data_IF_580110591698
#
_entry.id   IF_580110591698
#
_cell.length_a   1.000
_cell.length_b   1.000
_cell.length_c   1.000
_cell.angle_alpha   90.00
_cell.angle_beta   90.00
_cell.angle_gamma   90.00
#
_symmetry.space_group_name_H-M   'P 1'
#
loop_
_entity.id
_entity.type
_entity.pdbx_description
1 polymer ?
#
# COMPACT_ATOMS: atom_id res chain seq x y z
N UNK A 1 5.30 -18.97 -10.14
CA UNK A 1 5.36 -19.88 -9.33
C UNK A 1 3.45 -19.96 -10.13
N UNK A 2 2.67 -19.19 -10.15
CA UNK A 2 1.62 -19.53 -10.66
C UNK A 2 1.51 -21.09 -11.84
N UNK A 3 2.53 -20.76 -12.92
CA UNK A 3 2.10 -22.12 -13.81
C UNK A 3 2.03 -23.72 -13.02
N UNK A 4 3.27 -23.43 -11.90
CA UNK A 4 3.31 -24.92 -11.09
C UNK A 4 1.86 -25.08 -9.90
N UNK A 5 1.66 -24.14 -9.43
CA UNK A 5 0.27 -24.27 -8.51
C UNK A 5 -1.25 -24.52 -9.42
N UNK A 6 -1.20 -23.95 -10.38
CA UNK A 6 -2.27 -24.05 -11.63
C UNK A 6 -2.49 -25.81 -12.15
N UNK A 7 -0.97 -26.14 -12.09
CA UNK A 7 -0.93 -27.88 -12.71
C UNK A 7 -1.24 -28.84 -11.45
N UNK A 8 -0.92 -28.35 -10.50
CA UNK A 8 -0.53 -29.04 -9.01
C UNK A 8 -2.04 -29.57 -8.66
N UNK A 9 -1.92 -30.78 -7.98
CA UNK A 9 -3.21 -31.52 -7.76
C UNK A 9 -3.90 -30.98 -6.34
N UNK A 10 -5.06 -30.65 -6.30
CA UNK A 10 -6.50 -30.13 -5.07
C UNK A 10 -5.96 -29.70 -3.91
N UNK A 11 -5.49 -30.89 -3.75
CA UNK A 11 -4.42 -31.00 -1.99
C UNK A 11 -3.35 -30.16 -1.97
N UNK A 12 -2.51 -30.02 -2.92
CA UNK A 12 -1.51 -29.38 -2.81
C UNK A 12 -1.88 -28.13 -2.90
N UNK A 13 -2.93 -27.64 -3.58
CA UNK A 13 -2.80 -26.11 -3.63
C UNK A 13 -3.57 -25.80 -2.76
N UNK A 14 -4.18 -26.36 -1.57
CA UNK A 14 -4.39 -25.97 -0.51
C UNK A 14 -3.63 -25.84 1.05
N UNK A 15 -2.43 -26.63 0.43
CA UNK A 15 -0.89 -26.37 1.45
C UNK A 15 -0.20 -25.50 0.70
N UNK A 16 -0.88 -24.70 -0.56
CA UNK A 16 0.00 -23.59 -1.09
C UNK A 16 -0.53 -22.05 -0.64
N UNK A 17 -1.97 -22.30 -0.14
CA UNK A 17 -2.74 -21.25 0.15
C UNK A 17 -2.85 -21.34 1.75
N UNK A 18 -2.17 -22.27 2.33
CA UNK A 18 -1.50 -22.40 3.90
C UNK A 18 -0.32 -21.63 3.90
N UNK A 19 0.45 -22.66 3.35
CA UNK A 19 1.85 -21.53 3.04
C UNK A 19 2.06 -20.17 2.60
N UNK A 20 0.96 -19.79 1.67
CA UNK A 20 1.07 -18.34 1.66
C UNK A 20 0.33 -17.23 2.80
N UNK A 21 -0.39 -17.76 3.34
CA UNK A 21 -1.19 -17.15 4.38
C UNK A 21 0.25 -16.84 6.16
N UNK A 22 1.07 -18.58 5.89
CA UNK A 22 1.94 -18.54 7.10
C UNK A 22 2.96 -17.37 6.51
N UNK A 23 3.53 -17.43 5.15
CA UNK A 23 4.47 -16.70 4.94
C UNK A 23 4.16 -14.51 4.60
N UNK A 24 2.62 -14.88 4.76
CA UNK A 24 2.11 -12.96 5.03
C UNK A 24 1.91 -12.84 6.40
N UNK A 25 1.46 -13.65 7.30
CA UNK A 25 1.84 -13.42 8.77
C UNK A 25 2.45 -13.21 9.50
N UNK A 26 3.47 -14.04 9.26
CA UNK A 26 5.16 -14.08 9.47
C UNK A 26 6.04 -13.26 9.16
N UNK A 27 5.98 -13.07 7.78
CA UNK A 27 6.34 -11.97 7.15
C UNK A 27 5.66 -10.65 7.55
N UNK A 28 4.73 -10.09 7.96
CA UNK A 28 4.22 -9.19 8.39
C UNK A 28 4.97 -9.31 10.11
N UNK A 29 5.14 -10.13 10.77
CA UNK A 29 5.60 -10.00 12.30
C UNK A 29 6.82 -9.45 12.59
N UNK A 30 7.39 -10.07 11.11
CA UNK A 30 9.25 -9.70 10.98
C UNK A 30 8.97 -8.25 10.75
N UNK A 31 8.48 -8.13 9.78
CA UNK A 31 8.24 -6.66 9.08
C UNK A 31 7.97 -5.27 9.81
N UNK A 32 6.82 -5.69 10.70
CA UNK A 32 6.52 -4.47 11.80
C UNK A 32 7.65 -4.36 12.69
N UNK A 33 8.36 -5.74 13.44
CA UNK A 33 9.51 -5.87 14.12
C UNK A 33 10.20 -4.95 13.78
N UNK A 34 10.80 -5.11 12.87
CA UNK A 34 11.82 -4.77 12.31
C UNK A 34 11.73 -3.24 12.02
N UNK A 35 10.45 -2.64 11.71
CA UNK A 35 10.02 -1.31 11.50
C UNK A 35 10.06 -0.26 12.84
N UNK A 36 9.04 -1.01 13.62
CA UNK A 36 9.61 -0.52 15.09
C UNK A 36 10.22 -0.18 15.66
N UNK A 37 11.39 -1.16 15.75
CA UNK A 37 12.57 -1.23 16.17
C UNK A 37 13.72 0.14 15.30
N UNK A 38 13.31 0.18 14.27
CA UNK A 38 13.81 1.25 13.65
C UNK A 38 13.84 2.67 14.29
N UNK A 39 12.16 2.73 14.36
CA UNK A 39 11.49 4.49 14.40
C UNK A 39 12.01 4.70 16.22
N UNK A 40 11.95 3.59 16.89
CA UNK A 40 12.16 3.30 18.40
C UNK A 40 14.05 4.20 18.10
N UNK A 41 14.96 3.27 17.43
CA UNK A 41 16.33 3.63 17.43
C UNK A 41 16.30 5.01 17.06
N UNK A 42 15.49 5.63 15.99
CA UNK A 42 16.02 6.83 15.29
C UNK A 42 15.24 8.34 16.11
N UNK A 43 14.55 7.11 16.99
CA UNK A 43 13.57 8.63 17.75
C UNK A 43 12.21 8.92 16.34
N UNK A 44 12.21 8.61 15.54
CA UNK A 44 11.50 9.19 14.78
C UNK A 44 10.08 8.18 14.76
N UNK A 45 8.65 9.00 14.45
CA UNK A 45 7.16 8.33 15.14
C UNK A 45 6.97 7.43 14.15
N UNK A 46 6.41 6.33 14.60
CA UNK A 46 5.65 5.21 14.23
C UNK A 46 4.87 5.19 12.65
N UNK A 47 4.43 6.38 12.67
CA UNK A 47 3.60 6.92 11.57
C UNK A 47 4.69 6.96 10.41
N UNK A 48 5.38 8.00 10.25
CA UNK A 48 6.42 8.41 9.62
C UNK A 48 7.12 6.92 8.66
N UNK A 49 7.57 5.65 9.85
CA UNK A 49 7.79 4.90 9.16
C UNK A 49 6.52 4.04 8.41
N UNK A 50 5.46 4.14 8.98
CA UNK A 50 4.46 3.30 8.17
C UNK A 50 4.31 4.08 6.52
N UNK A 51 4.01 5.75 6.83
CA UNK A 51 4.06 5.93 5.77
C UNK A 51 5.10 6.29 4.58
N UNK A 52 5.83 5.57 5.17
CA UNK A 52 7.71 5.66 3.63
C UNK A 52 7.90 3.49 4.04
N UNK A 53 8.05 3.15 5.27
CA UNK A 53 9.27 2.33 4.37
C UNK A 53 8.46 0.62 4.33
N UNK A 54 6.89 1.23 5.44
CA UNK A 54 6.23 0.08 5.46
C UNK A 54 5.05 0.07 4.09
N UNK A 55 4.56 1.82 4.10
CA UNK A 55 3.80 1.18 2.69
C UNK A 55 4.48 0.55 1.47
N UNK A 56 5.69 1.42 1.16
CA UNK A 56 6.53 1.11 -0.29
C UNK A 56 6.76 -0.58 -0.12
N UNK A 57 6.98 -1.40 0.86
CA UNK A 57 7.50 -2.20 1.49
C UNK A 57 6.20 -3.63 0.86
N UNK A 58 4.96 -2.59 1.19
CA UNK A 58 3.69 -3.58 1.17
C UNK A 58 3.25 -3.32 -0.36
N UNK A 59 3.12 -2.01 -1.10
CA UNK A 59 2.90 -1.99 -1.88
C UNK A 59 3.75 -2.01 -3.22
N UNK A 60 4.87 -3.39 -3.32
CA UNK A 60 5.65 -3.41 -4.13
C UNK A 60 4.62 -4.81 -5.35
N UNK A 61 3.45 -5.39 -4.89
CA UNK A 61 2.80 -6.31 -5.40
C UNK A 61 2.07 -5.20 -6.74
N UNK A 62 1.56 -4.45 -6.25
CA UNK A 62 0.42 -3.58 -7.25
C UNK A 62 1.85 -2.59 -8.20
N UNK A 63 3.16 -2.36 -7.24
CA UNK A 63 4.02 -2.03 -8.32
C UNK A 63 4.22 -2.67 -9.72
N UNK A 64 4.29 -3.94 -9.59
CA UNK A 64 5.22 -5.05 -10.31
C UNK A 64 3.69 -5.18 -11.44
N UNK A 65 2.48 -5.25 -10.90
CA UNK A 65 1.17 -5.35 -11.54
C UNK A 65 1.11 -3.84 -12.71
N UNK A 66 0.97 -3.20 -11.94
CA UNK A 66 0.78 -2.16 -13.11
C UNK A 66 1.94 -1.76 -13.84
N UNK A 67 3.03 -2.02 -13.26
CA UNK A 67 4.89 -2.02 -14.35
C UNK A 67 4.18 -2.98 -15.94
N UNK A 68 3.86 -4.03 -15.14
CA UNK A 68 3.95 -4.57 -16.07
C UNK A 68 2.78 -5.26 -16.92
N UNK A 69 1.41 -4.13 -16.43
CA UNK A 69 0.29 -4.03 -17.56
C UNK A 69 0.83 -3.03 -18.41
N UNK A 70 1.75 -1.69 -18.03
CA UNK A 70 2.18 -0.71 -18.92
C UNK A 70 2.79 -0.88 -19.83
N UNK A 71 3.69 -2.12 -19.53
CA UNK A 71 5.01 -2.62 -20.42
C UNK A 71 4.14 -3.34 -21.50
N UNK A 72 2.79 -3.78 -20.61
CA UNK A 72 2.63 -5.24 -21.98
C UNK A 72 1.13 -4.12 -22.81
N UNK A 73 1.00 -3.20 -22.41
CA UNK A 73 -0.23 -2.35 -23.33
C UNK A 73 -1.25 -2.33 -22.81
N UNK A 74 -1.76 -3.23 -21.64
CA UNK A 74 -2.85 -3.34 -20.61
C UNK A 74 -2.99 -2.34 -19.80
N UNK A 75 -2.65 -0.78 -20.31
CA UNK A 75 -2.56 0.51 -19.23
C UNK A 75 -3.66 0.49 -18.11
N UNK A 76 -5.47 0.46 -18.68
CA UNK A 76 -6.35 0.52 -18.41
C UNK A 76 -6.07 0.18 -16.77
N UNK A 77 -5.44 -1.47 -16.59
CA UNK A 77 -5.32 -2.25 -15.74
C UNK A 77 -4.61 -1.29 -14.33
N UNK A 78 -3.46 -0.36 -14.65
CA UNK A 78 -2.61 0.03 -14.06
C UNK A 78 -3.55 0.97 -13.13
N UNK A 79 -4.69 2.13 -13.33
CA UNK A 79 -5.07 3.17 -13.13
C UNK A 79 -5.83 2.56 -12.23
N UNK A 80 -6.84 1.54 -12.95
CA UNK A 80 -7.89 0.22 -12.03
C UNK A 80 -7.60 0.29 -10.80
N UNK A 81 -6.15 -0.98 -11.17
CA UNK A 81 -5.53 -1.06 -9.65
C UNK A 81 -5.22 -0.59 -8.09
N UNK A 82 -4.41 0.61 -8.88
CA UNK A 82 -4.13 1.86 -8.20
C UNK A 82 -4.94 2.16 -7.44
N UNK A 83 -6.32 2.55 -8.22
CA UNK A 83 -7.56 3.60 -7.43
C UNK A 83 -7.96 2.49 -6.53
N UNK A 84 -8.58 0.82 -7.50
CA UNK A 84 -9.06 0.11 -6.65
C UNK A 84 -8.54 -0.49 -5.11
N UNK A 85 -7.15 -0.11 -4.93
CA UNK A 85 -6.17 -0.76 -3.94
C UNK A 85 -6.57 0.68 -3.25
N UNK A 86 -6.28 1.45 -3.55
CA UNK A 86 -5.96 2.85 -2.60
C UNK A 86 -7.59 3.52 -1.66
N UNK A 87 -9.05 2.83 -2.63
CA UNK A 87 -10.38 2.69 -1.69
C UNK A 87 -10.30 1.66 -0.52
N UNK A 88 -9.48 0.18 -1.15
CA UNK A 88 -9.48 -0.37 -0.16
C UNK A 88 -8.93 -0.10 0.98
N UNK A 89 -7.33 0.34 0.74
CA UNK A 89 -6.93 0.50 1.87
C UNK A 89 -7.80 1.55 2.86
N UNK A 90 -8.19 2.62 2.67
CA UNK A 90 -9.25 3.28 3.44
C UNK A 90 -10.61 2.76 4.06
N UNK A 91 -11.22 2.05 3.00
CA UNK A 91 -12.20 1.40 3.83
C UNK A 91 -12.41 -0.14 4.51
N UNK A 92 -11.51 -1.03 3.97
CA UNK A 92 -11.18 -2.36 4.92
C UNK A 92 -9.63 -2.07 5.31
N UNK A 93 -8.77 -1.43 4.84
CA UNK A 93 -7.63 -1.68 6.05
C UNK A 93 -7.80 -0.82 7.06
N UNK A 94 -8.20 0.10 6.77
CA UNK A 94 -8.21 1.21 8.34
C UNK A 94 -9.42 0.66 9.31
N UNK A 95 -10.84 0.50 8.23
CA UNK A 95 -11.93 -0.46 9.22
C UNK A 95 -11.83 -1.30 9.49
N UNK A 96 -10.98 -2.24 9.00
CA UNK A 96 -10.45 -3.26 10.40
C UNK A 96 -9.47 -2.78 11.19
N UNK A 97 -8.78 -2.58 11.13
CA UNK A 97 -7.36 -1.93 12.08
C UNK A 97 -8.43 -1.10 13.14
N UNK A 98 -9.53 -0.09 13.16
CA UNK A 98 -10.59 0.34 14.09
C UNK A 98 -11.22 -0.44 14.26
N UNK A 99 -11.44 -1.38 14.33
CA UNK A 99 -12.15 -2.65 14.73
C UNK A 99 -11.27 -3.59 15.80
N UNK A 100 -10.32 -3.47 15.30
CA UNK A 100 -8.93 -4.47 16.16
C UNK A 100 -8.80 -3.31 17.40
N UNK A 101 -7.94 -2.29 17.04
CA UNK A 101 -7.41 -1.12 18.32
C UNK A 101 -8.36 0.08 18.11
N UNK A 102 -8.31 0.74 19.31
CA UNK A 102 -9.09 2.17 19.33
C UNK A 102 -7.68 2.81 18.38
N UNK A 103 -8.32 3.94 17.32
CA UNK A 103 -7.74 4.82 16.48
C UNK A 103 -7.46 5.86 16.75
N UNK A 104 -6.62 6.44 17.56
CA UNK A 104 -6.59 7.73 18.05
C UNK A 104 -5.02 8.57 16.65
N UNK A 105 -6.13 9.62 15.73
CA UNK A 105 -5.64 9.66 14.74
C UNK A 105 -4.63 10.89 15.21
N UNK A 106 -3.44 11.39 14.85
CA UNK A 106 -2.09 12.43 15.42
C UNK A 106 -2.75 13.32 14.79
N UNK A 107 -2.57 14.46 15.37
CA UNK A 107 -2.80 16.02 14.86
C UNK A 107 -1.91 16.05 13.34
N UNK A 108 -1.19 15.86 13.84
CA UNK A 108 -0.19 16.00 12.29
C UNK A 108 -0.67 15.02 11.05
N UNK A 109 -1.30 13.72 11.49
CA UNK A 109 -1.92 13.69 10.37
C UNK A 109 -3.21 13.64 10.12
N UNK A 110 -4.20 14.10 10.63
CA UNK A 110 -5.24 15.14 10.30
C UNK A 110 -4.94 16.76 9.75
N UNK A 111 -3.90 16.69 9.74
CA UNK A 111 -3.69 18.45 8.95
C UNK A 111 -2.37 18.15 7.90
N UNK A 112 -2.08 17.29 8.09
CA UNK A 112 -0.82 16.79 6.81
C UNK A 112 -1.12 15.88 6.16
N UNK A 113 -0.91 14.65 6.10
CA UNK A 113 -0.98 13.28 5.98
C UNK A 113 -2.37 12.44 5.22
N UNK A 114 -3.19 13.20 5.89
CA UNK A 114 -5.01 12.74 4.87
C UNK A 114 -4.98 13.94 4.22
N UNK A 115 -4.71 15.15 4.20
CA UNK A 115 -4.67 16.35 3.26
C UNK A 115 -3.81 16.24 2.38
N UNK A 116 -2.48 15.53 2.35
CA UNK A 116 -1.81 15.61 1.45
C UNK A 116 -2.26 14.55 0.11
N UNK A 117 -2.38 13.32 0.94
CA UNK A 117 -3.32 12.01 0.05
C UNK A 117 -4.35 12.59 -0.86
N UNK A 118 -5.21 13.81 -0.33
CA UNK A 118 -6.71 14.15 -0.77
C UNK A 118 -6.31 14.98 -2.32
N UNK A 119 -4.55 15.48 -2.16
CA UNK A 119 -3.80 16.34 -3.08
C UNK A 119 -3.26 15.47 -3.65
N UNK A 120 -3.07 14.35 -3.37
CA UNK A 120 -2.22 13.60 -4.55
C UNK A 120 -3.50 12.25 -5.17
N UNK A 121 -5.08 12.40 -4.93
CA UNK A 121 -6.07 12.03 -5.59
C UNK A 121 -6.78 13.09 -6.72
N UNK A 122 -6.38 14.46 -6.22
CA UNK A 122 -6.77 15.64 -6.48
C UNK A 122 -5.98 15.54 -7.78
N UNK A 123 -4.61 15.78 -7.63
CA UNK A 123 -3.56 15.58 -8.75
C UNK A 123 -4.17 14.54 -9.81
N UNK A 124 -4.18 13.25 -9.54
CA UNK A 124 -4.39 12.21 -10.81
C UNK A 124 -5.92 12.83 -11.24
N UNK A 125 -6.67 12.88 -11.06
CA UNK A 125 -7.78 13.67 -11.77
C UNK A 125 -8.03 14.63 -12.39
N UNK A 126 -7.28 15.46 -11.68
CA UNK A 126 -6.96 16.95 -12.91
C UNK A 126 -5.69 16.62 -13.98
N UNK A 127 -4.87 15.75 -13.78
CA UNK A 127 -3.67 15.27 -14.87
C UNK A 127 -4.69 14.30 -15.76
N UNK A 128 -5.30 13.55 -15.09
CA UNK A 128 -6.48 12.55 -16.08
C UNK A 128 -7.24 13.14 -16.44
N UNK A 129 -7.85 13.85 -16.97
CA UNK A 129 -8.44 14.79 -17.20
C UNK A 129 -8.15 15.89 -18.31
N UNK A 130 -7.03 16.60 -18.03
CA UNK A 130 -6.68 17.14 -18.52
C UNK A 130 -5.78 16.62 -19.90
N UNK A 131 -5.24 15.68 -19.25
CA UNK A 131 -3.81 14.59 -20.28
C UNK A 131 -2.85 16.00 -20.79
N UNK A 132 -2.00 16.22 -20.01
CA UNK A 132 -1.28 17.49 -20.08
C UNK A 132 0.10 16.81 -20.97
N UNK A 133 -0.22 17.47 -22.28
CA UNK A 133 1.13 16.94 -23.26
C UNK A 133 0.77 16.13 -23.93
N UNK A 134 -0.56 15.27 -24.04
CA UNK A 134 -1.17 15.31 -25.27
C UNK A 134 -2.41 15.40 -25.97
N UNK A 135 -2.43 15.62 -26.47
CA UNK A 135 -3.77 16.32 -27.34
C UNK A 135 -4.78 15.33 -28.02
N UNK A 136 -4.89 13.97 -27.29
CA UNK A 136 -5.83 13.21 -27.50
C UNK A 136 -7.18 12.81 -26.51
N UNK A 137 -7.28 13.82 -25.48
CA UNK A 137 -8.25 13.36 -24.63
C UNK A 137 -7.71 13.25 -22.91
N UNK A 138 -8.54 12.44 -22.53
CA UNK A 138 -7.93 11.91 -20.90
C UNK A 138 -7.48 10.85 -20.83
N UNK A 139 -6.53 11.05 -20.46
CA UNK A 139 -4.95 10.55 -20.47
C UNK A 139 -4.14 10.71 -19.73
N UNK A 140 -3.36 10.26 -18.84
CA UNK A 140 -2.30 10.29 -18.57
C UNK A 140 -0.62 10.26 -19.35
N UNK A 141 -0.16 10.99 -19.57
CA UNK A 141 1.16 11.03 -20.60
C UNK A 141 2.24 10.91 -19.79
N UNK A 142 3.41 10.58 -20.51
CA UNK A 142 4.73 10.32 -20.28
C UNK A 142 4.99 11.43 -19.09
N UNK A 143 4.45 12.84 -19.75
CA UNK A 143 4.74 14.06 -18.66
C UNK A 143 4.37 14.22 -17.77
N UNK A 144 2.48 13.66 -17.38
CA UNK A 144 2.66 13.49 -16.41
C UNK A 144 2.93 12.78 -15.11
N UNK A 145 3.46 11.23 -16.26
CA UNK A 145 4.34 10.64 -15.31
C UNK A 145 5.70 10.77 -14.32
N UNK A 146 6.38 11.70 -15.40
CA UNK A 146 7.53 12.67 -14.76
C UNK A 146 7.10 13.35 -13.41
N UNK A 147 6.37 14.12 -13.72
CA UNK A 147 4.88 15.12 -12.24
C UNK A 147 4.91 14.50 -11.28
N UNK A 148 4.44 13.17 -11.41
CA UNK A 148 4.05 12.29 -10.45
C UNK A 148 5.59 11.52 -9.36
N UNK A 149 6.48 11.67 -10.77
CA UNK A 149 7.65 10.57 -9.72
C UNK A 149 8.64 11.99 -9.30
N UNK A 150 8.46 13.04 -9.77
CA UNK A 150 9.64 14.17 -9.28
C UNK A 150 7.79 14.57 -7.25
N UNK A 151 6.87 14.86 -7.50
CA UNK A 151 5.96 14.54 -6.22
C UNK A 151 6.55 13.82 -5.59
N UNK A 152 6.40 11.95 -5.77
CA UNK A 152 6.89 11.41 -5.21
C UNK A 152 8.35 11.93 -4.08
N UNK A 153 9.28 12.00 -5.22
CA UNK A 153 10.68 11.97 -4.69
C UNK A 153 10.51 13.73 -4.04
N UNK A 154 9.99 14.55 -3.88
CA UNK A 154 9.59 15.77 -2.64
C UNK A 154 9.09 15.23 -1.62
N UNK A 155 8.12 14.38 -1.72
CA UNK A 155 7.46 13.99 -0.81
C UNK A 155 8.23 12.90 0.12
N UNK A 156 9.33 12.34 -0.05
CA UNK A 156 10.31 10.90 0.14
C UNK A 156 11.22 12.26 0.93
N UNK A 157 11.71 13.46 0.19
CA UNK A 157 12.47 14.01 0.86
C UNK A 157 12.50 14.84 1.85
N UNK A 158 10.85 15.44 1.86
CA UNK A 158 10.28 16.19 3.16
C UNK A 158 9.89 15.16 4.41
N UNK A 159 9.42 13.88 4.36
CA UNK A 159 9.43 13.25 5.04
C UNK A 159 10.88 12.42 5.64
N UNK A 160 11.83 12.24 5.15
CA UNK A 160 13.20 12.35 5.79
C UNK A 160 13.77 13.94 6.53
N UNK A 161 13.33 14.93 5.83
CA UNK A 161 13.57 15.99 6.58
C UNK A 161 12.45 15.63 8.22
N UNK A 162 11.32 15.12 8.16
CA UNK A 162 10.77 15.71 9.32
C UNK A 162 11.22 14.01 10.19
N UNK A 163 11.37 13.35 9.50
CA UNK A 163 12.20 11.96 10.29
C UNK A 163 13.48 12.68 11.11
N UNK A 164 14.71 13.41 10.46
CA UNK A 164 15.56 13.95 10.83
C UNK A 164 15.52 14.68 12.09
N UNK A 165 14.38 16.13 11.76
CA UNK A 165 14.01 16.92 12.82
C UNK A 165 13.44 16.23 14.00
N UNK A 166 12.73 14.99 14.15
CA UNK A 166 11.56 14.45 15.11
C UNK A 166 13.14 13.84 15.74
N UNK A 167 14.27 12.97 15.26
CA UNK A 167 15.09 12.08 15.70
C UNK A 167 16.19 13.38 16.53
N UNK A 168 16.39 14.50 15.72
CA UNK A 168 17.30 15.52 16.72
C UNK A 168 16.98 16.34 17.86
N UNK A 169 15.08 16.20 17.83
CA UNK A 169 14.58 17.39 18.72
C UNK A 169 14.55 16.49 20.06
N UNK A 170 15.15 14.90 19.77
CA UNK A 170 14.98 14.18 21.36
C UNK A 170 13.42 13.73 22.10
N UNK A 171 12.81 14.15 20.80
CA UNK A 171 11.31 14.26 21.69
C UNK A 171 10.97 12.77 22.12
N UNK A 172 10.89 12.40 23.26
CA UNK A 172 9.90 11.34 23.61
C UNK A 172 8.67 11.12 22.92
N UNK A 173 8.38 11.16 21.77
CA UNK A 173 7.01 10.48 21.34
C UNK A 173 6.05 9.89 21.78
N UNK A 174 5.62 11.08 22.23
CA UNK A 174 4.58 10.22 23.69
C UNK A 174 3.97 9.39 22.54
N UNK A 175 3.71 7.93 22.63
CA UNK A 175 2.97 7.61 21.37
C UNK A 175 1.52 6.94 22.22
N UNK A 176 0.55 7.83 22.37
CA UNK A 176 -0.55 8.20 22.29
C UNK A 176 -1.25 7.30 22.48
N UNK A 177 -1.40 5.91 23.03
CA UNK A 177 -1.99 4.51 23.33
C UNK A 177 -1.39 3.82 23.31
N UNK A 178 0.62 3.39 23.29
CA UNK A 178 1.51 2.44 23.37
C UNK A 178 1.61 2.64 24.50
N UNK A 179 2.48 1.24 25.02
CA UNK A 179 2.98 1.27 26.69
C UNK A 179 4.59 1.19 25.58
N UNK A 180 5.42 1.89 25.85
CA UNK A 180 6.92 2.10 25.68
C UNK A 180 7.60 0.82 25.65
N UNK A 181 7.25 0.15 26.92
CA UNK A 181 7.47 -1.47 27.42
C UNK A 181 7.23 -2.16 26.35
N UNK A 182 6.69 -2.08 25.43
CA UNK A 182 6.55 -3.59 24.93
C UNK A 182 7.21 -3.85 23.23
N UNK A 183 7.70 -3.02 22.88
CA UNK A 183 8.68 -2.58 21.51
C UNK A 183 9.78 -3.13 21.78
N UNK A 184 10.15 -4.34 21.60
CA UNK A 184 11.34 -5.29 21.44
C UNK A 184 12.56 -4.12 20.95
N UNK A 185 13.31 -3.89 21.00
CA UNK A 185 14.70 -3.37 20.62
C UNK A 185 15.52 -4.37 20.15
N UNK A 186 15.59 -5.01 18.81
CA UNK A 186 16.31 -5.77 18.21
C UNK A 186 17.23 -4.77 17.47
N UNK A 187 18.92 -5.20 17.01
CA UNK A 187 19.76 -4.93 16.94
C UNK A 187 20.08 -4.36 15.37
N UNK A 188 20.73 -3.31 14.74
CA UNK A 188 20.40 -2.70 13.48
C UNK A 188 20.08 -3.64 12.38
N UNK A 189 21.06 -4.70 12.39
CA UNK A 189 21.59 -5.67 11.12
C UNK A 189 20.23 -6.49 11.30
N UNK A 190 19.43 -6.68 12.44
CA UNK A 190 18.33 -8.13 12.35
C UNK A 190 17.59 -6.83 12.02
N UNK A 191 17.46 -5.68 12.16
CA UNK A 191 16.35 -5.10 11.97
C UNK A 191 15.73 -5.08 10.73
N UNK A 192 17.12 -4.76 9.88
CA UNK A 192 17.28 -4.50 8.65
C UNK A 192 16.63 -5.52 8.35
N UNK A 193 17.56 -6.72 8.35
CA UNK A 193 17.11 -8.48 8.06
C UNK A 193 15.46 -8.50 8.24
N UNK A 194 15.23 -7.79 9.27
CA UNK A 194 13.14 -8.94 9.29
C UNK A 194 12.91 -7.39 8.15
N UNK A 195 12.89 -6.54 8.41
CA UNK A 195 12.32 -5.27 7.37
C UNK A 195 12.40 -6.63 5.54
N UNK A 196 13.68 -6.65 5.30
CA UNK A 196 13.70 -6.84 3.88
C UNK A 196 13.17 -8.34 3.30
N UNK A 197 13.65 -8.60 4.72
CA UNK A 197 12.95 -10.24 4.59
C UNK A 197 11.57 -10.72 4.94
N UNK A 198 11.15 -9.31 5.44
CA UNK A 198 9.43 -9.81 5.99
C UNK A 198 8.64 -9.27 4.79
N UNK A 199 9.79 -8.35 3.84
CA UNK A 199 9.06 -7.74 2.81
C UNK A 199 9.07 -8.42 1.82
N UNK A 200 10.05 -8.96 1.69
CA UNK A 200 9.85 -10.17 0.63
C UNK A 200 8.86 -11.67 0.88
N UNK A 201 8.74 -12.04 2.27
CA UNK A 201 8.11 -13.13 2.75
C UNK A 201 6.48 -12.34 2.57
N UNK A 202 5.69 -11.17 2.97
CA UNK A 202 4.92 -10.65 2.29
C UNK A 202 4.28 -10.67 0.95
N UNK A 203 5.21 -10.28 -0.15
CA UNK A 203 5.45 -10.37 -1.17
C UNK A 203 4.90 -11.83 -1.90
N UNK A 204 5.70 -12.80 -1.28
CA UNK A 204 6.03 -14.04 -1.94
C UNK A 204 4.59 -14.57 -1.55
N UNK A 205 4.33 -14.75 -0.04
CA UNK A 205 3.36 -15.03 0.50
C UNK A 205 1.98 -14.54 -0.05
N UNK A 206 1.80 -13.28 -0.51
CA UNK A 206 0.89 -12.62 -0.92
C UNK A 206 0.42 -13.20 -2.78
N UNK A 207 1.24 -13.22 -3.50
CA UNK A 207 1.25 -13.98 -4.65
C UNK A 207 1.19 -15.44 -4.64
N UNK A 208 1.50 -16.15 -3.72
CA UNK A 208 1.07 -18.05 -3.49
C UNK A 208 -0.86 -17.75 -3.17
N UNK A 209 -0.48 -17.13 -2.52
CA UNK A 209 -2.20 -17.07 -1.54
C UNK A 209 -3.26 -16.67 -2.86
N UNK A 210 -2.99 -15.43 -4.01
CA UNK A 210 -3.81 -15.30 -4.82
C UNK A 210 -3.80 -16.20 -5.79
N UNK A 211 -2.59 -16.92 -6.26
CA UNK A 211 -2.75 -17.91 -7.20
C UNK A 211 -3.03 -19.42 -7.04
N UNK A 212 -3.37 -19.29 -5.46
CA UNK A 212 -3.86 -20.60 -4.94
C UNK A 212 -5.35 -20.52 -4.42
N UNK A 213 -5.44 -19.18 -3.99
CA UNK A 213 -7.39 -18.93 -4.10
C UNK A 213 -7.69 -18.82 -5.64
N UNK A 214 -7.16 -18.36 -6.49
CA UNK A 214 -7.63 -18.13 -7.66
C UNK A 214 -8.04 -19.37 -8.30
N UNK A 215 -7.12 -20.64 -8.22
CA UNK A 215 -7.05 -21.99 -8.56
C UNK A 215 -8.19 -22.83 -7.83
N UNK A 216 -8.43 -22.19 -6.73
CA UNK A 216 -9.58 -22.95 -5.61
C UNK A 216 -10.83 -22.31 -6.52
N UNK A 217 -11.06 -21.13 -7.17
CA UNK A 217 -12.15 -20.17 -7.30
C UNK A 217 -12.17 -21.11 -8.56
N UNK A 218 -11.74 -21.33 -9.74
CA UNK A 218 -11.95 -21.96 -11.16
C UNK A 218 -12.21 -22.97 -10.95
N UNK A 219 -11.30 -23.69 -10.24
CA UNK A 219 -11.65 -25.14 -10.02
C UNK A 219 -13.58 -25.43 -9.21
N UNK A 220 -14.04 -24.23 -8.41
CA UNK A 220 -15.13 -24.32 -7.87
C UNK A 220 -16.29 -23.73 -9.39
N UNK A 221 -15.94 -23.70 -10.39
CA UNK A 221 -16.60 -22.72 -11.91
C UNK A 221 -16.62 -21.64 -11.45
N UNK A 222 -15.80 -20.68 -10.98
CA UNK A 222 -15.70 -19.11 -11.01
C UNK A 222 -15.11 -18.59 -12.58
N UNK A 223 -15.96 -18.12 -13.09
CA UNK A 223 -15.67 -17.48 -14.30
C UNK A 223 -13.85 -16.57 -14.37
N UNK A 224 -12.87 -16.59 -15.32
CA UNK A 224 -11.96 -15.98 -14.99
C UNK A 224 -11.83 -14.35 -14.87
N UNK A 225 -13.05 -13.67 -15.33
CA UNK A 225 -13.34 -12.17 -15.27
C UNK A 225 -14.10 -12.68 -13.68
N UNK A 226 -14.32 -12.69 -12.95
CA UNK A 226 -15.21 -12.79 -11.48
C UNK A 226 -13.57 -12.52 -10.94
N UNK A 227 -12.76 -13.79 -10.77
CA UNK A 227 -11.70 -14.13 -10.07
C UNK A 227 -10.73 -12.93 -9.82
N UNK A 228 -10.63 -12.26 -11.81
CA UNK A 228 -9.89 -11.25 -12.05
C UNK A 228 -10.04 -10.30 -11.04
N UNK A 229 -11.65 -9.72 -10.90
CA UNK A 229 -12.14 -8.62 -10.33
C UNK A 229 -12.18 -8.48 -9.13
N UNK A 230 -12.27 -9.94 -8.56
CA UNK A 230 -12.21 -10.47 -6.62
C UNK A 230 -10.90 -10.53 -6.21
N UNK A 231 -10.52 -11.99 -6.74
CA UNK A 231 -9.36 -13.24 -5.72
C UNK A 231 -8.23 -11.68 -6.03
N UNK A 232 -8.07 -11.79 -7.32
CA UNK A 232 -6.66 -10.89 -8.05
C UNK A 232 -6.29 -9.25 -7.51
N UNK A 233 -7.70 -8.77 -7.53
CA UNK A 233 -7.87 -6.79 -7.43
C UNK A 233 -7.53 -6.84 -5.59
N UNK A 234 -8.34 -7.65 -5.09
CA UNK A 234 -8.11 -8.04 -3.44
C UNK A 234 -6.53 -8.37 -3.07
N UNK A 235 -5.89 -9.07 -4.33
CA UNK A 235 -4.68 -10.25 -3.28
C UNK A 235 -4.06 -9.05 -3.62
N UNK A 236 -3.82 -8.15 -4.20
CA UNK A 236 -2.50 -7.41 -4.51
C UNK A 236 -2.64 -6.31 -3.31
N UNK A 237 -3.37 -6.07 -2.49
CA UNK A 237 -3.71 -5.22 -1.17
C UNK A 237 -3.67 -6.41 0.52
N UNK A 238 -3.43 -7.39 -0.08
CA UNK A 238 -3.45 -8.51 1.07
C UNK A 238 -2.07 -7.91 1.95
N UNK A 239 -0.91 -7.41 1.52
CA UNK A 239 0.10 -7.26 2.34
C UNK A 239 -0.62 -6.26 2.83
N UNK A 240 -0.52 -4.94 2.31
CA UNK A 240 -1.32 -3.85 3.40
C UNK A 240 -2.19 -3.78 4.63
N UNK A 241 -3.12 -4.92 4.17
CA UNK A 241 -4.12 -5.64 5.00
C UNK A 241 -3.83 -6.30 6.28
N UNK A 242 -2.80 -7.20 5.93
CA UNK A 242 -2.69 -7.96 7.12
C UNK A 242 -1.41 -7.70 7.86
N UNK A 243 -0.81 -6.41 7.02
CA UNK A 243 0.68 -6.00 7.70
C UNK A 243 0.32 -4.59 8.83
N UNK A 244 -1.13 -4.28 8.21
CA UNK A 244 -1.69 -3.03 9.26
C UNK A 244 -2.56 -3.65 10.34
N UNK A 245 -3.24 -5.17 10.05
CA UNK A 245 -3.60 -5.93 11.17
C UNK A 245 -2.68 -6.30 12.22
N UNK A 246 -1.44 -6.72 12.08
CA UNK A 246 -0.16 -6.99 13.05
C UNK A 246 0.34 -6.05 13.66
N UNK A 247 0.43 -4.81 12.80
CA UNK A 247 0.89 -3.72 13.46
C UNK A 247 -0.39 -3.01 14.35
N UNK A 248 -1.54 -3.33 14.10
CA UNK A 248 -2.76 -2.70 15.10
C UNK A 248 -3.11 -3.78 16.24
N UNK A 249 -2.41 -5.12 16.08
CA UNK A 249 -2.08 -6.06 17.54
C UNK A 249 -1.18 -5.77 17.79
N UNK A 250 -0.26 -5.26 17.72
CA UNK A 250 1.32 -4.79 18.26
C UNK A 250 1.07 -3.41 19.09
N UNK A 251 0.17 -3.00 19.06
CA UNK A 251 -0.26 -1.29 19.47
C UNK A 251 0.35 -0.19 18.85
N UNK A 252 0.81 -0.67 17.41
CA UNK A 252 1.74 0.24 16.42
C UNK A 252 0.54 0.67 15.23
N UNK A 253 -0.24 1.37 16.13
CA UNK A 253 -1.89 1.56 15.16
C UNK A 253 -1.17 2.78 14.74
N UNK A 254 -0.64 4.00 14.67
CA UNK A 254 0.12 4.71 13.90
C UNK A 254 0.55 4.21 12.52
N UNK A 255 1.68 3.12 13.07
CA UNK A 255 1.97 2.42 11.67
C UNK A 255 1.33 1.76 10.70
N UNK A 256 0.18 1.55 11.61
CA UNK A 256 -1.11 0.72 10.32
C UNK A 256 -1.92 2.16 9.62
N UNK A 257 -1.76 2.79 10.09
CA UNK A 257 -2.58 4.66 9.61
C UNK A 257 -1.48 4.91 8.55
N UNK A 258 -0.28 4.47 8.58
CA UNK A 258 0.68 5.33 8.18
C UNK A 258 0.99 4.28 6.64
N UNK A 259 1.23 3.54 6.77
CA UNK A 259 1.04 2.24 5.97
C UNK A 259 -0.01 2.47 4.57
N UNK A 260 -1.52 2.18 5.34
CA UNK A 260 -2.79 2.61 4.55
C UNK A 260 -2.69 4.18 4.05
N UNK A 261 -2.55 5.05 4.37
CA UNK A 261 -2.54 6.83 3.67
C UNK A 261 -1.27 6.43 2.90
N UNK A 262 -0.11 5.57 3.40
CA UNK A 262 1.21 5.95 2.80
C UNK A 262 1.13 5.34 1.31
N UNK A 263 0.65 4.23 1.48
CA UNK A 263 0.67 3.11 0.22
C UNK A 263 -0.46 4.18 -0.70
N UNK A 264 -1.54 4.51 -0.49
CA UNK A 264 -2.15 5.45 -1.37
C UNK A 264 -1.26 6.62 -1.62
N UNK A 265 -0.80 7.45 -1.12
CA UNK A 265 0.35 8.38 -1.57
C UNK A 265 1.28 7.69 -2.51
N UNK A 266 1.58 6.85 -2.52
CA UNK A 266 2.76 5.58 -3.31
C UNK A 266 2.24 5.12 -4.40
N UNK A 267 0.95 4.46 -4.54
CA UNK A 267 0.39 4.21 -5.28
C UNK A 267 0.00 5.19 -6.56
N UNK A 268 -0.27 6.39 -5.71
CA UNK A 268 -0.98 7.04 -7.27
C UNK A 268 0.75 8.13 -7.50
N UNK A 269 1.78 8.37 -6.74
CA UNK A 269 2.75 9.24 -7.26
C UNK A 269 3.17 8.27 -7.78
N UNK A 270 3.94 7.16 -7.20
CA UNK A 270 5.60 6.67 -7.71
C UNK A 270 4.88 5.27 -8.67
N UNK A 271 4.08 4.78 -8.40
CA UNK A 271 3.40 3.72 -9.16
C UNK A 271 2.79 3.81 -10.48
N UNK A 272 1.67 4.45 -10.31
CA UNK A 272 1.05 5.67 -11.59
C UNK A 272 2.13 6.33 -12.26
N UNK A 273 2.96 7.01 -11.59
CA UNK A 273 4.16 7.51 -12.15
C UNK A 273 5.28 7.11 -12.99
N UNK A 274 5.68 6.02 -12.83
CA UNK A 274 6.56 5.29 -13.59
C UNK A 274 5.34 4.21 -14.47
N UNK A 275 4.78 3.93 -14.14
CA UNK A 275 3.54 3.12 -15.32
C UNK A 275 3.08 4.17 -16.24
N UNK A 276 3.05 5.50 -16.21
CA UNK A 276 2.58 6.06 -17.19
C UNK A 276 3.90 7.14 -17.70
N UNK A 277 5.21 7.14 -16.96
CA UNK A 277 6.30 7.03 -17.64
C UNK A 277 6.90 6.23 -18.81
N UNK A 278 6.18 4.94 -18.43
CA UNK A 278 6.78 4.06 -19.56
C UNK A 278 5.68 3.89 -20.41
N UNK A 279 4.47 4.20 -20.37
CA UNK A 279 3.26 3.92 -21.45
C UNK A 279 2.19 4.67 -21.12
N UNK A 280 1.69 5.87 -22.24
CA UNK A 280 0.85 6.69 -21.85
C UNK A 280 -0.82 5.81 -21.47
N UNK A 281 -1.01 6.20 -20.20
CA UNK A 281 -2.30 5.81 -19.95
C UNK A 281 -3.70 6.33 -20.22
N UNK A 282 -4.66 5.59 -20.65
CA UNK A 282 -6.26 6.34 -21.51
C UNK A 282 -6.60 6.37 -19.66
N UNK A 283 -7.57 6.98 -19.75
CA UNK A 283 -8.35 7.12 -18.66
C UNK A 283 -10.28 7.28 -19.01
N UNK A 284 -10.50 6.05 -18.82
CA UNK A 284 -11.59 6.01 -19.20
C UNK A 284 -13.21 6.87 -17.98
N UNK A 285 -14.44 6.82 -18.52
CA UNK A 285 -15.29 7.28 -17.23
C UNK A 285 -15.18 6.66 -16.12
N UNK A 286 -15.27 5.17 -16.52
CA UNK A 286 -15.34 4.45 -14.38
C UNK A 286 -14.20 5.04 -14.02
N UNK A 287 -12.76 5.41 -14.12
CA UNK A 287 -11.84 5.45 -13.93
C UNK A 287 -12.01 7.04 -13.02
N UNK A 288 -12.76 8.10 -13.75
CA UNK A 288 -12.77 9.31 -13.33
C UNK A 288 -14.25 9.07 -11.85
N UNK A 289 -15.11 7.89 -12.47
CA UNK A 289 -16.48 7.78 -11.02
C UNK A 289 -15.54 7.27 -9.98
N UNK A 290 -14.48 6.33 -10.02
CA UNK A 290 -13.91 5.63 -9.02
C UNK A 290 -13.12 6.32 -8.25
N UNK A 291 -11.92 7.19 -8.82
CA UNK A 291 -11.24 8.82 -8.35
C UNK A 291 -12.42 9.81 -7.35
N UNK A 292 -13.62 9.87 -8.02
CA UNK A 292 -14.74 10.74 -7.23
C UNK A 292 -14.73 10.24 -6.34
N UNK A 293 -15.35 8.61 -6.50
CA UNK A 293 -15.28 8.10 -5.09
C UNK A 293 -14.00 7.98 -3.99
N UNK A 294 -12.70 7.95 -4.50
CA UNK A 294 -11.98 7.70 -3.68
C UNK A 294 -11.53 9.08 -3.01
N UNK A 295 -11.75 10.26 -3.62
CA UNK A 295 -12.01 11.68 -2.87
C UNK A 295 -13.04 11.38 -2.09
N UNK A 296 -14.52 11.06 -2.33
CA UNK A 296 -15.15 11.49 -0.66
C UNK A 296 -14.81 10.35 0.34
N UNK A 297 -14.30 8.93 0.14
CA UNK A 297 -13.62 8.32 1.43
C UNK A 297 -12.59 9.06 1.82
N UNK A 298 -12.00 9.47 1.03
CA UNK A 298 -10.43 10.17 1.26
C UNK A 298 -10.94 11.50 2.58
N UNK A 299 -11.95 12.08 2.35
CA UNK A 299 -13.05 13.22 2.74
C UNK A 299 -13.60 12.49 4.73
N UNK A 300 -14.34 11.62 3.42
CA UNK A 300 -15.01 10.82 4.98
C UNK A 300 -13.98 10.54 6.13
N UNK A 301 -12.75 9.53 5.66
CA UNK A 301 -11.54 9.19 6.54
C UNK A 301 -11.25 10.57 7.38
N UNK A 302 -10.93 11.81 6.71
CA UNK A 302 -10.72 13.06 7.37
C UNK A 302 -11.64 13.67 8.32
N UNK A 303 -13.02 13.72 8.12
CA UNK A 303 -13.80 14.11 8.70
C UNK A 303 -13.80 13.18 10.40
N UNK A 304 -13.60 11.89 10.00
CA UNK A 304 -13.93 10.63 11.16
C UNK A 304 -13.16 10.44 11.75
N UNK A 305 -11.31 11.06 11.76
CA UNK A 305 -10.08 11.32 12.26
C UNK A 305 -10.44 12.37 13.38
#
# INVERSE_FOLDING_TARGET
MGNFINNAPFALVIVFLIIGFVLLIKGADFFVEGSSSVAKRLHVPSIIIGLTIVAMGTSLPETAVSVSASITGNNELAVSNVVGSNIFNLMVVIGVCAMIATVNVAKETIKRDIPFSLICAGLLLILGILGVGDKSGMMLGHFDGVIFIGAFAGYIFYMIKIALKASKEGKKVEIEGGSDEDIKLISVPLSILFIVGGAAAIAVGGDITVDAASRIASDLGMSQTLIGLTIVSIGTSLPELVTSIVAARKNEVDMALGNAIGSNVFNILMVLGIASAISPISIITENIIDLCVLIVFTICVWIFA
#
